data_IF_634607727373
#
_entry.id   IF_634607727373
#
_cell.length_a   1.000
_cell.length_b   1.000
_cell.length_c   1.000
_cell.angle_alpha   90.00
_cell.angle_beta   90.00
_cell.angle_gamma   90.00
#
_symmetry.space_group_name_H-M   'P 1'
#
loop_
_entity.id
_entity.type
_entity.pdbx_description
1 polymer ?
#
# COMPACT_ATOMS: atom_id res chain seq x y z
N UNK A 1 3.01 -27.62 1.68
CA UNK A 1 4.15 -27.07 1.11
C UNK A 1 5.23 -26.40 2.37
N UNK A 2 6.16 -26.32 2.81
CA UNK A 2 7.26 -25.52 3.16
C UNK A 2 7.32 -23.96 3.09
N UNK A 3 6.88 -23.15 3.55
CA UNK A 3 7.04 -21.64 2.60
C UNK A 3 7.75 -21.20 3.65
N UNK A 4 8.72 -19.92 2.84
CA UNK A 4 9.58 -19.20 3.84
C UNK A 4 9.16 -17.67 2.99
N UNK A 5 8.60 -17.19 3.84
CA UNK A 5 7.91 -15.68 3.88
C UNK A 5 9.38 -14.68 4.45
N UNK A 6 9.54 -13.49 3.66
CA UNK A 6 11.25 -12.50 3.80
C UNK A 6 9.75 -11.08 3.23
N UNK A 7 10.26 -10.49 5.02
CA UNK A 7 9.56 -9.25 5.17
C UNK A 7 10.49 -8.34 6.36
N UNK A 8 10.65 -7.31 5.85
CA UNK A 8 11.95 -6.19 6.62
C UNK A 8 11.48 -6.31 7.98
N UNK A 9 10.20 -6.21 8.20
CA UNK A 9 9.88 -6.44 9.78
C UNK A 9 8.84 -7.41 9.88
N UNK A 10 8.75 -7.90 11.26
CA UNK A 10 7.97 -9.00 11.68
C UNK A 10 7.41 -8.24 12.54
N UNK A 11 6.20 -7.45 12.48
CA UNK A 11 5.30 -6.97 13.21
C UNK A 11 4.37 -5.93 12.59
N UNK A 12 3.10 -5.86 12.71
CA UNK A 12 2.10 -4.76 12.28
C UNK A 12 2.50 -3.38 12.33
N UNK A 13 2.86 -2.91 11.29
CA UNK A 13 3.54 -1.64 11.13
C UNK A 13 2.78 -0.67 10.31
N UNK A 14 2.17 -1.57 8.95
CA UNK A 14 1.24 -0.88 8.24
C UNK A 14 0.67 -1.73 6.90
N UNK A 15 -0.02 -1.31 5.92
CA UNK A 15 -0.26 -2.32 5.01
C UNK A 15 0.06 -3.88 4.69
N UNK A 16 1.73 -3.92 4.05
CA UNK A 16 2.60 -4.35 3.68
C UNK A 16 2.83 -5.63 4.80
N UNK A 17 3.13 -5.22 6.18
CA UNK A 17 3.32 -5.79 7.09
C UNK A 17 2.17 -6.78 7.60
N UNK A 18 0.75 -5.90 7.21
CA UNK A 18 -0.51 -6.91 8.19
C UNK A 18 -0.69 -8.13 6.82
N UNK A 19 -0.59 -7.56 5.29
CA UNK A 19 -0.73 -8.32 4.21
C UNK A 19 0.10 -9.87 4.65
N UNK A 20 1.57 -9.73 5.03
CA UNK A 20 2.88 -10.54 4.97
C UNK A 20 2.48 -11.65 6.46
N UNK A 21 1.73 -11.01 7.64
CA UNK A 21 1.33 -11.69 8.42
C UNK A 21 0.41 -12.27 7.99
N UNK A 22 -0.38 -11.66 7.79
CA UNK A 22 -1.99 -12.55 7.26
C UNK A 22 -1.79 -14.19 6.56
N UNK A 23 -0.93 -13.52 6.00
CA UNK A 23 -0.59 -14.36 4.25
C UNK A 23 -0.15 -15.49 5.52
N UNK A 24 1.21 -15.15 5.97
CA UNK A 24 1.71 -16.23 6.50
C UNK A 24 0.55 -17.06 7.62
N UNK A 25 -0.01 -16.24 8.47
CA UNK A 25 -0.81 -17.06 9.54
C UNK A 25 -2.30 -18.02 8.87
N UNK A 26 -3.05 -17.62 7.22
CA UNK A 26 -3.41 -18.07 6.28
C UNK A 26 -2.85 -19.57 6.14
N UNK A 27 -1.68 -19.54 5.38
CA UNK A 27 -1.16 -20.48 4.98
C UNK A 27 -0.85 -22.03 5.79
N UNK A 28 -0.41 -21.10 7.08
CA UNK A 28 -0.56 -22.44 8.57
C UNK A 28 -1.70 -23.15 8.24
N UNK A 29 -2.74 -21.77 8.81
CA UNK A 29 -4.40 -22.06 8.66
C UNK A 29 -4.82 -23.44 8.14
N UNK A 30 -4.19 -23.38 6.40
CA UNK A 30 -4.23 -24.82 5.50
C UNK A 30 -3.71 -25.74 5.76
N UNK A 31 -2.74 -25.33 6.39
CA UNK A 31 -1.90 -27.02 6.54
C UNK A 31 -0.74 -27.21 5.83
N UNK A 32 -0.38 -25.90 5.91
CA UNK A 32 1.51 -25.44 5.17
C UNK A 32 2.13 -25.14 6.31
N UNK A 33 3.71 -25.49 6.12
CA UNK A 33 4.53 -24.93 6.96
C UNK A 33 5.30 -24.12 6.66
N UNK A 34 5.15 -22.78 7.65
CA UNK A 34 5.91 -21.38 6.99
C UNK A 34 7.08 -21.15 8.03
N UNK A 35 8.04 -20.17 7.33
CA UNK A 35 9.03 -19.79 7.83
C UNK A 35 9.14 -18.38 7.93
N UNK A 36 9.57 -17.91 8.82
CA UNK A 36 9.89 -16.42 8.51
C UNK A 36 11.09 -15.45 8.62
N UNK A 37 11.67 -15.11 7.83
CA UNK A 37 12.98 -14.35 7.42
C UNK A 37 12.38 -12.57 7.55
N UNK A 38 13.49 -11.72 8.22
CA UNK A 38 13.41 -10.71 8.54
C UNK A 38 14.18 -9.78 9.05
N UNK A 39 14.66 -8.66 9.80
CA UNK A 39 15.18 -8.14 10.77
C UNK A 39 15.04 -8.11 11.53
N UNK A 40 15.74 -8.08 13.16
CA UNK A 40 15.64 -7.64 14.72
C UNK A 40 15.08 -6.78 14.82
N UNK A 41 13.98 -6.70 15.61
CA UNK A 41 13.40 -5.26 16.27
C UNK A 41 12.80 -5.35 17.24
N UNK A 42 12.51 -4.70 18.30
CA UNK A 42 12.18 -4.90 19.66
C UNK A 42 10.51 -5.41 19.39
N UNK A 43 9.65 -4.85 18.70
CA UNK A 43 8.15 -5.36 18.25
C UNK A 43 7.51 -6.52 17.48
N UNK A 44 9.13 -6.90 17.49
CA UNK A 44 8.46 -8.29 16.75
C UNK A 44 7.80 -9.14 17.24
N UNK A 45 7.26 -9.37 16.54
CA UNK A 45 6.13 -11.05 16.91
C UNK A 45 7.20 -12.03 17.25
N UNK A 46 6.55 -13.33 18.45
CA UNK A 46 7.75 -14.41 18.64
C UNK A 46 7.64 -14.72 17.32
N UNK A 47 9.22 -15.69 17.21
CA UNK A 47 9.37 -16.54 15.88
C UNK A 47 10.42 -16.95 16.37
N UNK A 48 10.32 -18.99 16.03
CA UNK A 48 11.45 -19.27 16.41
C UNK A 48 12.42 -19.59 15.32
N UNK A 49 12.12 -18.17 14.29
CA UNK A 49 13.36 -18.72 13.21
C UNK A 49 14.46 -17.17 13.72
N UNK A 50 13.97 -15.94 14.61
CA UNK A 50 14.44 -14.91 14.88
C UNK A 50 16.00 -15.00 14.95
N UNK A 51 16.88 -16.01 15.74
CA UNK A 51 18.09 -16.55 14.99
C UNK A 51 18.84 -16.36 14.41
N UNK A 52 17.95 -15.94 12.96
CA UNK A 52 18.20 -15.69 12.00
C UNK A 52 17.97 -14.31 11.15
N UNK A 53 17.37 -13.66 11.74
CA UNK A 53 17.39 -12.39 11.69
C UNK A 53 18.25 -11.54 11.57
N UNK A 54 18.41 -10.59 10.38
CA UNK A 54 19.63 -9.74 10.19
C UNK A 54 19.68 -8.84 11.21
N UNK A 55 20.44 -7.68 11.75
CA UNK A 55 20.57 -6.66 12.50
C UNK A 55 19.99 -5.43 12.03
N UNK A 56 19.35 -4.70 13.00
CA UNK A 56 18.71 -3.99 12.26
C UNK A 56 20.05 -2.33 11.98
N UNK A 57 19.70 -1.90 10.95
CA UNK A 57 20.62 -1.16 10.68
C UNK A 57 20.16 0.45 10.88
N UNK A 58 20.45 1.26 11.77
CA UNK A 58 20.28 2.37 11.66
C UNK A 58 20.90 3.35 10.94
N UNK A 59 20.48 4.21 9.72
CA UNK A 59 21.34 5.43 8.86
C UNK A 59 21.30 6.76 9.61
N UNK A 60 20.47 7.42 10.43
CA UNK A 60 20.66 8.66 11.25
C UNK A 60 21.68 9.08 12.24
N UNK A 61 22.53 7.75 12.78
CA UNK A 61 23.62 8.03 13.54
C UNK A 61 24.92 7.64 13.04
N UNK A 62 25.25 8.28 11.87
CA UNK A 62 26.95 7.75 10.94
C UNK A 62 27.25 8.65 12.34
N UNK A 63 28.50 8.00 12.95
CA UNK A 63 29.27 8.46 13.92
C UNK A 63 30.60 8.43 12.91
N UNK A 64 30.86 8.07 12.10
CA UNK A 64 31.98 7.55 11.22
C UNK A 64 31.97 8.11 9.96
N UNK A 65 32.73 8.76 9.06
CA UNK A 65 32.71 8.53 7.49
C UNK A 65 33.11 7.00 6.76
N UNK A 66 33.52 6.00 7.40
CA UNK A 66 34.04 4.87 7.20
C UNK A 66 33.02 3.71 7.40
N UNK A 67 32.62 4.29 8.61
CA UNK A 67 31.27 2.92 9.05
C UNK A 67 30.04 3.42 7.99
N UNK A 68 29.88 4.65 7.61
CA UNK A 68 28.68 5.42 6.94
C UNK A 68 29.15 4.73 5.36
N UNK A 69 30.41 4.36 4.54
CA UNK A 69 30.03 3.97 3.18
C UNK A 69 30.17 2.56 3.71
N UNK A 70 30.42 1.58 4.56
CA UNK A 70 29.96 0.00 5.02
C UNK A 70 28.64 -0.05 5.01
N UNK A 71 28.04 0.86 6.03
CA UNK A 71 26.76 0.42 5.91
C UNK A 71 25.90 1.32 4.24
N UNK A 72 26.33 1.97 4.04
CA UNK A 72 25.75 2.26 2.36
C UNK A 72 26.31 1.43 1.54
N UNK A 73 26.83 0.14 1.35
CA UNK A 73 27.29 -0.63 0.50
C UNK A 73 26.45 -1.71 1.04
N UNK A 74 26.03 -1.98 1.97
CA UNK A 74 25.18 -3.18 2.78
C UNK A 74 24.03 -2.82 2.93
N UNK A 75 23.19 -1.47 2.09
CA UNK A 75 22.39 -1.03 1.73
C UNK A 75 21.56 -1.63 0.52
N UNK A 76 22.50 -1.77 -0.25
CA UNK A 76 22.71 -2.00 -1.39
C UNK A 76 22.50 -3.94 -1.85
N UNK A 77 24.31 -4.39 -0.92
CA UNK A 77 24.07 -5.49 -1.13
C UNK A 77 24.52 -5.99 0.32
N UNK A 78 23.88 -7.06 1.48
CA UNK A 78 24.09 -7.58 2.43
C UNK A 78 24.24 -9.03 2.83
N UNK A 79 25.72 -9.26 3.08
CA UNK A 79 26.87 -10.56 3.13
C UNK A 79 26.05 -11.42 4.20
N UNK A 80 25.50 -10.59 5.57
CA UNK A 80 25.09 -11.13 6.54
C UNK A 80 23.44 -11.62 6.55
N UNK A 81 22.35 -10.90 5.35
CA UNK A 81 21.57 -11.24 5.14
C UNK A 81 21.36 -12.95 4.24
N UNK A 82 22.58 -12.54 2.99
CA UNK A 82 22.70 -13.84 2.30
C UNK A 82 22.94 -15.01 3.27
N UNK A 83 24.20 -15.18 3.98
CA UNK A 83 24.32 -15.84 4.83
C UNK A 83 23.35 -16.39 5.88
N UNK A 84 22.94 -15.62 6.47
CA UNK A 84 21.75 -15.78 7.14
C UNK A 84 20.23 -16.99 6.84
N UNK A 85 20.21 -16.05 5.47
CA UNK A 85 19.24 -16.55 5.01
C UNK A 85 19.64 -18.22 4.12
N UNK A 86 21.08 -18.60 3.54
CA UNK A 86 20.80 -19.77 2.92
C UNK A 86 20.92 -20.68 4.25
N UNK A 87 21.50 -20.07 5.61
CA UNK A 87 21.40 -21.19 6.83
C UNK A 87 19.85 -21.54 7.30
N UNK A 88 19.10 -20.63 6.92
CA UNK A 88 17.56 -20.74 7.12
C UNK A 88 17.25 -21.53 6.24
N UNK A 89 17.82 -21.57 5.52
CA UNK A 89 16.93 -22.37 3.88
C UNK A 89 17.77 -23.81 4.07
N UNK A 90 19.13 -24.02 4.22
CA UNK A 90 19.11 -25.50 4.82
C UNK A 90 18.77 -25.93 5.87
N UNK A 91 18.46 -25.53 7.01
CA UNK A 91 17.43 -25.65 8.16
C UNK A 91 16.00 -26.50 7.80
N UNK A 92 15.45 -25.01 7.43
CA UNK A 92 14.02 -24.93 6.80
C UNK A 92 13.56 -25.75 5.52
N UNK A 93 13.91 -26.26 4.59
CA UNK A 93 14.09 -26.45 3.55
C UNK A 93 12.76 -26.30 2.65
N UNK A 94 12.94 -25.03 2.15
CA UNK A 94 11.59 -23.87 1.89
C UNK A 94 11.49 -25.05 0.32
N UNK A 95 10.12 -25.37 -0.20
CA UNK A 95 9.59 -25.41 -1.39
C UNK A 95 9.09 -24.30 -2.38
N UNK A 96 8.70 -23.07 -1.45
CA UNK A 96 9.09 -21.40 -1.96
C UNK A 96 9.70 -20.93 -1.16
N UNK A 97 9.72 -19.69 -1.69
CA UNK A 97 10.18 -18.27 -0.81
C UNK A 97 9.83 -17.15 -1.55
N UNK A 98 8.65 -16.48 -0.64
CA UNK A 98 7.81 -15.35 -0.84
C UNK A 98 8.50 -13.95 -0.27
N UNK A 99 8.93 -12.94 -1.42
CA UNK A 99 9.78 -11.95 -0.65
C UNK A 99 8.35 -10.74 -0.47
N UNK A 100 8.47 -10.11 0.58
CA UNK A 100 7.67 -8.61 0.25
C UNK A 100 8.79 -7.62 0.72
N UNK A 101 8.40 -6.53 1.53
CA UNK A 101 9.48 -5.47 1.42
C UNK A 101 10.93 -5.68 2.32
N UNK A 102 11.72 -6.42 1.04
CA UNK A 102 13.40 -6.86 1.50
C UNK A 102 14.34 -5.76 0.86
N UNK A 103 13.96 -4.47 0.29
CA UNK A 103 14.89 -3.50 -0.19
C UNK A 103 15.47 -2.43 1.06
N UNK A 104 16.61 -2.24 1.31
CA UNK A 104 17.30 -1.42 1.67
C UNK A 104 17.94 -2.63 3.38
N UNK A 105 16.98 -3.09 3.79
CA UNK A 105 17.38 -3.48 5.08
C UNK A 105 17.66 -5.09 5.05
N UNK A 106 17.52 -6.22 4.29
CA UNK A 106 17.50 -7.61 3.67
C UNK A 106 18.26 -7.41 2.76
N UNK A 107 17.76 -6.90 1.59
CA UNK A 107 18.97 -6.29 0.06
C UNK A 107 18.01 -7.81 -0.68
N UNK A 108 18.63 -7.82 -2.03
CA UNK A 108 18.14 -8.83 -2.86
C UNK A 108 19.32 -9.65 -2.62
N UNK A 109 20.42 -9.54 -1.82
CA UNK A 109 21.67 -10.15 -1.88
C UNK A 109 21.21 -11.76 -1.58
N UNK A 110 20.18 -12.10 -1.13
CA UNK A 110 19.35 -13.57 -0.16
C UNK A 110 19.11 -14.07 -1.60
N UNK A 111 18.88 -14.14 -2.63
CA UNK A 111 18.74 -14.38 -3.78
C UNK A 111 20.03 -14.91 -4.30
N UNK A 112 20.84 -14.35 -4.17
CA UNK A 112 22.32 -15.36 -4.17
C UNK A 112 22.74 -16.22 -3.34
N UNK A 113 21.87 -16.64 -2.37
CA UNK A 113 21.99 -17.83 -1.72
C UNK A 113 21.98 -18.88 -2.52
N UNK A 114 23.35 -20.00 -2.60
CA UNK A 114 23.21 -21.37 -2.98
C UNK A 114 22.56 -22.24 -3.12
N UNK A 115 21.65 -22.22 -2.14
CA UNK A 115 20.46 -23.04 -1.66
C UNK A 115 19.37 -23.19 -3.01
N UNK A 116 18.67 -21.85 -3.16
CA UNK A 116 17.58 -21.61 -3.88
C UNK A 116 18.22 -22.18 -5.35
N UNK A 117 19.40 -21.84 -6.10
CA UNK A 117 19.59 -22.25 -7.34
C UNK A 117 20.25 -23.63 -7.41
N UNK A 118 20.29 -24.34 -6.11
CA UNK A 118 20.93 -25.96 -6.04
C UNK A 118 19.79 -26.86 -5.75
N UNK A 119 18.63 -26.29 -5.20
CA UNK A 119 17.43 -26.98 -5.29
C UNK A 119 16.56 -26.16 -5.73
N UNK A 120 16.63 -25.41 -7.07
CA UNK A 120 15.25 -24.59 -7.59
C UNK A 120 14.33 -24.21 -7.27
N UNK A 121 14.33 -23.61 -5.96
CA UNK A 121 13.03 -23.02 -5.27
C UNK A 121 12.62 -21.96 -5.80
N UNK A 122 11.70 -21.78 -6.26
CA UNK A 122 11.21 -20.69 -6.61
C UNK A 122 10.52 -19.52 -5.84
N UNK A 123 11.12 -18.09 -6.54
CA UNK A 123 10.92 -16.70 -5.54
C UNK A 123 9.62 -16.43 -6.28
N UNK A 124 9.06 -15.88 -5.60
CA UNK A 124 7.69 -15.14 -5.62
C UNK A 124 8.17 -13.25 -5.14
N UNK A 125 7.72 -12.66 -5.45
CA UNK A 125 7.78 -11.03 -5.09
C UNK A 125 6.27 -10.23 -5.10
N UNK A 126 6.03 -10.11 -3.92
CA UNK A 126 4.32 -9.32 -4.16
C UNK A 126 5.10 -7.82 -3.70
N UNK A 127 4.59 -7.25 -4.92
CA UNK A 127 4.77 -5.78 -4.66
C UNK A 127 3.74 -4.82 -4.06
N UNK A 128 4.44 -4.18 -2.76
CA UNK A 128 3.66 -3.29 -2.32
C UNK A 128 3.74 -2.16 -2.13
N UNK A 129 5.39 -1.81 -3.80
CA UNK A 129 5.52 0.15 -3.81
C UNK A 129 6.28 -0.38 -5.02
N UNK A 130 6.85 0.65 -6.34
CA UNK A 130 7.28 0.38 -6.95
C UNK A 130 8.65 0.79 -7.09
N UNK A 131 9.16 -0.25 -6.15
CA UNK A 131 10.84 0.05 -5.96
C UNK A 131 11.32 -0.29 -7.01
N UNK A 132 11.01 -1.55 -7.11
CA UNK A 132 12.08 -2.76 -8.49
C UNK A 132 11.93 -1.99 -9.82
N UNK A 133 11.41 -0.77 -9.65
CA UNK A 133 11.64 0.20 -11.19
C UNK A 133 11.20 1.54 -11.32
N UNK A 134 11.32 1.96 -9.54
CA UNK A 134 11.22 3.23 -9.43
C UNK A 134 12.58 3.51 -8.17
N UNK A 135 13.48 4.03 -8.39
CA UNK A 135 14.31 4.34 -7.27
C UNK A 135 13.92 5.05 -5.68
N UNK A 136 12.73 5.83 -6.27
CA UNK A 136 11.89 6.59 -5.48
C UNK A 136 10.92 5.61 -4.73
N UNK A 137 10.41 4.52 -5.17
CA UNK A 137 9.65 3.72 -4.87
C UNK A 137 8.08 4.18 -4.29
N UNK A 138 7.90 5.51 -4.59
CA UNK A 138 6.68 6.00 -4.73
C UNK A 138 6.45 6.59 -6.18
N UNK A 139 6.78 6.61 -7.09
CA UNK A 139 6.72 7.07 -8.93
C UNK A 139 6.55 8.74 -8.15
N UNK A 140 6.87 9.43 -7.78
CA UNK A 140 6.83 10.77 -7.15
C UNK A 140 8.30 11.41 -7.38
N UNK A 141 8.59 12.57 -7.59
CA UNK A 141 9.31 13.43 -7.75
C UNK A 141 9.85 14.17 -6.34
N UNK A 142 11.10 15.02 -6.19
CA UNK A 142 11.19 15.43 -4.38
C UNK A 142 10.12 16.70 -4.75
N UNK A 143 9.15 17.13 -5.28
CA UNK A 143 8.19 17.97 -4.94
C UNK A 143 7.16 17.75 -5.28
N UNK A 144 7.00 16.00 -5.14
CA UNK A 144 5.88 15.14 -4.76
C UNK A 144 4.83 14.82 -6.37
N UNK A 145 5.55 15.71 -7.44
CA UNK A 145 4.58 15.17 -8.54
C UNK A 145 5.02 14.06 -8.94
N UNK A 146 3.81 13.06 -9.71
CA UNK A 146 3.88 12.31 -10.60
C UNK A 146 5.08 11.95 -11.43
N UNK A 147 5.65 11.22 -11.66
CA UNK A 147 6.70 11.00 -12.36
C UNK A 147 7.39 9.44 -13.03
N UNK A 148 7.32 9.40 -13.95
CA UNK A 148 7.59 8.82 -14.77
C UNK A 148 8.99 8.58 -15.58
N UNK A 149 10.03 9.49 -15.41
CA UNK A 149 11.22 9.63 -15.59
C UNK A 149 12.25 8.50 -16.01
N UNK A 150 12.30 7.80 -15.06
CA UNK A 150 13.27 6.66 -14.84
C UNK A 150 12.88 5.23 -15.38
N UNK A 151 11.57 5.20 -16.06
CA UNK A 151 11.10 4.31 -17.01
C UNK A 151 11.00 4.83 -18.17
N UNK A 152 11.12 5.95 -18.51
CA UNK A 152 11.05 6.73 -20.31
C UNK A 152 12.47 5.99 -20.56
N UNK A 153 13.65 6.24 -20.24
CA UNK A 153 14.88 6.25 -20.57
C UNK A 153 15.28 5.23 -20.05
N UNK A 154 15.09 4.68 -19.19
CA UNK A 154 16.27 3.61 -18.31
C UNK A 154 17.16 3.74 -17.23
N UNK A 155 16.94 5.61 -17.52
CA UNK A 155 18.30 6.05 -16.18
C UNK A 155 18.24 6.41 -14.99
N UNK A 156 18.16 5.78 -13.89
CA UNK A 156 18.12 6.53 -12.39
C UNK A 156 19.09 7.88 -12.43
N UNK A 157 19.56 8.31 -12.70
CA UNK A 157 19.97 9.58 -12.94
C UNK A 157 18.97 10.64 -12.62
N UNK A 158 17.46 10.55 -13.20
CA UNK A 158 16.35 11.36 -13.00
C UNK A 158 15.78 11.27 -11.18
N UNK A 159 16.19 9.99 -10.37
CA UNK A 159 16.13 9.92 -8.80
C UNK A 159 16.88 11.18 -8.27
N UNK A 160 18.00 11.06 -8.83
CA UNK A 160 18.93 12.09 -8.02
C UNK A 160 18.81 13.20 -8.63
N UNK A 161 18.64 13.85 -9.98
CA UNK A 161 18.25 15.18 -10.21
C UNK A 161 17.21 15.51 -9.34
N UNK A 162 16.09 15.03 -9.39
CA UNK A 162 14.81 15.37 -8.86
C UNK A 162 14.50 15.24 -7.79
N UNK A 163 16.01 14.41 -7.06
CA UNK A 163 15.56 14.52 -5.33
C UNK A 163 14.40 13.41 -4.92
N UNK A 164 14.42 12.49 -5.22
CA UNK A 164 12.97 11.94 -5.47
C UNK A 164 13.16 11.32 -3.87
N UNK A 165 13.81 10.58 -2.99
CA UNK A 165 13.88 10.16 -1.97
C UNK A 165 14.28 11.52 -0.62
N UNK A 166 12.61 11.11 0.01
CA UNK A 166 12.88 13.09 1.14
C UNK A 166 13.28 13.91 0.60
N UNK A 167 13.17 14.57 -0.44
CA UNK A 167 13.98 15.87 -1.19
C UNK A 167 15.64 15.97 -0.86
N UNK A 168 16.23 14.70 -0.42
CA UNK A 168 17.42 14.67 -0.41
C UNK A 168 18.15 13.95 -1.64
N UNK A 169 19.10 14.89 -2.36
CA UNK A 169 20.20 14.09 -3.23
C UNK A 169 21.25 13.19 -2.73
N UNK A 170 21.59 13.08 -1.32
CA UNK A 170 22.33 11.79 -1.22
C UNK A 170 21.34 10.73 -0.58
N UNK A 171 20.25 11.06 -0.15
CA UNK A 171 19.34 9.70 -0.45
C UNK A 171 18.69 9.53 -1.79
N UNK A 172 18.93 9.97 -2.46
CA UNK A 172 18.78 9.56 -4.06
C UNK A 172 19.41 8.96 -4.84
N UNK A 173 20.81 9.54 -4.30
CA UNK A 173 21.67 8.98 -5.15
C UNK A 173 21.89 7.04 -4.47
N UNK A 174 21.79 7.37 -3.56
CA UNK A 174 21.99 5.79 -2.65
C UNK A 174 21.30 4.82 -2.93
N UNK A 175 19.92 5.02 -3.34
CA UNK A 175 18.51 4.73 -3.90
C UNK A 175 18.86 4.29 -5.92
N UNK A 176 19.69 5.49 -6.03
CA UNK A 176 19.62 5.30 -7.90
C UNK A 176 21.18 4.00 -7.87
N UNK A 177 21.87 4.08 -6.57
CA UNK A 177 22.82 2.82 -6.69
C UNK A 177 22.60 1.79 -6.41
N UNK A 178 21.25 1.75 -5.60
CA UNK A 178 20.72 0.27 -5.32
C UNK A 178 20.93 -0.18 -6.77
N UNK A 179 19.34 0.61 -7.38
CA UNK A 179 18.50 0.57 -8.41
C UNK A 179 19.74 -0.30 -9.65
N UNK A 180 20.74 0.09 -9.80
CA UNK A 180 21.80 0.19 -11.06
C UNK A 180 22.66 -0.64 -10.38
N UNK A 181 22.63 -1.32 -9.55
CA UNK A 181 23.33 -2.42 -8.77
C UNK A 181 22.73 -3.63 -9.08
N UNK A 182 21.41 -3.35 -8.62
CA UNK A 182 20.40 -4.69 -9.02
C UNK A 182 20.24 -5.22 -9.98
N UNK A 183 19.73 -3.72 -11.25
CA UNK A 183 20.11 -4.44 -12.65
C UNK A 183 21.30 -4.73 -13.28
N UNK A 184 22.69 -4.29 -12.59
CA UNK A 184 23.73 -4.87 -13.15
C UNK A 184 24.08 -5.83 -12.75
N UNK A 185 23.62 -6.78 -11.41
CA UNK A 185 23.54 -7.88 -11.28
C UNK A 185 22.58 -9.00 -11.12
N UNK A 186 21.55 -8.34 -12.29
CA UNK A 186 20.03 -8.97 -12.75
C UNK A 186 19.41 -9.89 -11.51
N UNK A 187 19.39 -8.84 -10.45
CA UNK A 187 18.87 -9.03 -9.15
C UNK A 187 17.34 -9.69 -9.64
N UNK A 188 16.67 -9.05 -10.40
CA UNK A 188 15.41 -9.15 -10.40
C UNK A 188 14.82 -10.45 -11.48
N UNK A 189 16.31 -10.72 -12.27
CA UNK A 189 15.79 -11.70 -12.86
C UNK A 189 15.64 -13.42 -12.46
N UNK A 190 15.91 -13.35 -11.29
CA UNK A 190 15.99 -14.38 -10.22
C UNK A 190 14.60 -14.36 -9.66
N UNK A 191 13.92 -13.78 -9.75
CA UNK A 191 12.34 -13.86 -9.16
C UNK A 191 11.67 -14.24 -10.22
N UNK A 192 10.81 -15.52 -10.11
CA UNK A 192 10.35 -16.40 -11.22
C UNK A 192 8.78 -16.04 -11.43
N UNK A 193 7.77 -15.30 -10.15
CA UNK A 193 6.59 -14.59 -10.15
C UNK A 193 7.11 -13.06 -9.17
N UNK A 194 6.04 -12.43 -9.88
CA UNK A 194 5.73 -10.99 -9.17
C UNK A 194 4.04 -10.71 -9.16
N UNK A 195 3.90 -10.73 -7.95
CA UNK A 195 2.29 -10.34 -7.83
C UNK A 195 2.18 -8.90 -7.21
N UNK A 196 1.50 -8.23 -7.95
CA UNK A 196 0.84 -6.95 -8.44
C UNK A 196 -0.74 -6.73 -7.55
N UNK A 197 -0.98 -6.10 -6.77
CA UNK A 197 -2.47 -5.91 -6.07
C UNK A 197 -3.35 -5.54 -7.04
N UNK A 198 -2.81 -4.97 -7.97
CA UNK A 198 -3.45 -4.26 -9.17
C UNK A 198 -3.37 -4.22 -10.56
N UNK A 199 -4.34 -4.41 -11.49
CA UNK A 199 -4.29 -4.58 -12.86
C UNK A 199 -3.05 -3.04 -13.45
N UNK A 200 -3.10 -1.64 -12.24
CA UNK A 200 -2.76 -1.05 -12.94
C UNK A 200 -1.41 -0.91 -12.16
N UNK A 201 -1.02 -1.85 -11.38
CA UNK A 201 0.51 -2.15 -11.01
C UNK A 201 1.45 -2.71 -11.57
N UNK A 202 0.60 -3.85 -12.28
CA UNK A 202 0.88 -4.79 -13.21
C UNK A 202 1.29 -4.36 -14.43
N UNK A 203 0.54 -3.19 -15.11
CA UNK A 203 0.75 -2.55 -15.69
C UNK A 203 2.54 -1.74 -15.85
N UNK A 204 2.22 -0.91 -15.07
CA UNK A 204 3.57 -0.43 -14.58
C UNK A 204 4.46 -1.09 -14.40
N UNK A 205 4.70 -2.50 -13.81
CA UNK A 205 6.16 -3.33 -13.29
C UNK A 205 6.01 -3.47 -15.05
N UNK A 206 5.17 -4.31 -15.53
CA UNK A 206 5.60 -4.45 -16.95
C UNK A 206 6.40 -3.54 -18.06
N UNK A 207 6.03 -2.38 -18.00
CA UNK A 207 6.04 -0.82 -18.65
C UNK A 207 8.11 -0.30 -18.14
N UNK A 208 8.29 -0.93 -16.40
CA UNK A 208 9.27 -0.55 -15.96
C UNK A 208 10.66 -1.78 -16.43
N UNK A 209 9.89 -2.88 -17.10
CA UNK A 209 10.75 -3.48 -18.07
C UNK A 209 10.57 -5.14 -17.04
N UNK A 210 9.45 -5.18 -16.15
CA UNK A 210 9.50 -6.71 -16.23
C UNK A 210 8.76 -7.64 -17.22
N UNK A 211 9.40 -8.70 -17.38
CA UNK A 211 8.53 -9.77 -18.60
C UNK A 211 7.11 -9.83 -17.99
N UNK A 212 6.11 -9.59 -18.84
CA UNK A 212 4.71 -10.07 -18.76
C UNK A 212 4.21 -11.22 -18.03
N UNK A 213 4.64 -12.37 -18.43
CA UNK A 213 4.83 -13.44 -18.34
C UNK A 213 5.18 -13.76 -17.06
N UNK A 214 5.93 -13.14 -16.07
CA UNK A 214 6.17 -13.24 -14.84
C UNK A 214 5.54 -12.05 -13.71
N UNK A 215 4.71 -11.31 -14.27
CA UNK A 215 3.76 -10.19 -13.72
C UNK A 215 2.36 -11.15 -13.47
N UNK A 216 1.56 -11.33 -12.31
CA UNK A 216 0.18 -11.77 -12.47
C UNK A 216 -0.18 -10.69 -11.59
N UNK A 217 -1.73 -10.03 -11.84
CA UNK A 217 -2.49 -9.47 -10.74
C UNK A 217 -3.43 -10.32 -10.10
N UNK A 218 -2.85 -10.23 -8.82
CA UNK A 218 -3.77 -10.83 -7.70
C UNK A 218 -4.09 -9.64 -6.94
N UNK A 219 -5.94 -9.32 -6.71
CA UNK A 219 -6.02 -8.33 -6.01
C UNK A 219 -6.09 -8.41 -3.84
N UNK A 220 -5.80 -7.41 -3.65
CA UNK A 220 -5.36 -7.78 -1.91
C UNK A 220 -6.69 -8.07 -1.12
N UNK A 221 -6.68 -9.20 -0.91
CA UNK A 221 -7.48 -9.37 0.34
C UNK A 221 -8.00 -8.55 1.48
N UNK A 222 -9.78 -8.67 1.62
CA UNK A 222 -10.13 -7.74 3.28
C UNK A 222 -9.90 -9.28 4.65
N UNK A 223 -9.62 -8.40 5.63
CA UNK A 223 -9.83 -8.86 6.82
C UNK A 223 -11.54 -9.45 7.11
N UNK A 224 -11.82 -10.55 8.14
CA UNK A 224 -12.53 -11.16 8.24
C UNK A 224 -13.57 -10.47 8.88
N UNK A 225 -13.20 -9.35 9.56
CA UNK A 225 -14.19 -8.58 9.98
C UNK A 225 -14.11 -7.18 9.09
N UNK A 226 -13.91 -6.74 7.90
CA UNK A 226 -14.03 -6.38 6.72
C UNK A 226 -15.49 -7.26 6.20
N UNK A 227 -15.08 -8.40 5.65
CA UNK A 227 -15.86 -9.27 5.01
C UNK A 227 -17.28 -9.51 5.84
N UNK A 228 -17.23 -9.34 7.29
CA UNK A 228 -18.64 -9.96 7.96
C UNK A 228 -19.13 -8.33 7.80
N UNK A 229 -18.81 -7.34 7.74
CA UNK A 229 -19.16 -5.93 7.46
C UNK A 229 -19.81 -5.76 6.15
N UNK A 230 -19.06 -6.36 4.94
CA UNK A 230 -19.76 -6.21 3.95
C UNK A 230 -20.37 -7.32 3.79
N UNK A 231 -21.05 -8.77 4.42
CA UNK A 231 -21.83 -9.19 5.03
C UNK A 231 -23.27 -8.83 5.34
N UNK A 232 -23.29 -7.45 5.98
CA UNK A 232 -24.33 -7.16 6.60
C UNK A 232 -25.16 -6.41 5.73
N UNK A 233 -26.23 -6.23 6.18
CA UNK A 233 -27.35 -5.46 5.44
C UNK A 233 -27.22 -3.81 5.31
N UNK A 234 -27.63 -3.56 4.58
CA UNK A 234 -27.39 -1.96 4.80
C UNK A 234 -28.39 -0.87 5.92
N UNK A 235 -27.71 -0.35 6.43
CA UNK A 235 -28.40 0.27 7.55
C UNK A 235 -29.61 0.94 7.04
N UNK A 236 -30.36 1.66 7.73
CA UNK A 236 -31.22 3.03 7.59
C UNK A 236 -30.29 4.43 6.90
N UNK A 237 -30.90 4.72 5.62
CA UNK A 237 -30.07 5.86 5.66
C UNK A 237 -30.37 7.45 6.22
N UNK A 238 -31.82 6.77 6.84
CA UNK A 238 -32.50 7.96 7.05
C UNK A 238 -31.90 8.48 8.54
N UNK A 239 -31.60 7.31 9.41
CA UNK A 239 -31.31 7.96 10.86
C UNK A 239 -29.74 8.44 10.72
N UNK A 240 -29.17 8.86 10.06
CA UNK A 240 -28.14 9.59 9.93
C UNK A 240 -28.23 11.08 10.21
N UNK A 241 -28.34 11.53 11.26
CA UNK A 241 -28.80 13.12 12.43
C UNK A 241 -27.92 14.23 11.63
N UNK A 242 -26.44 13.73 11.60
CA UNK A 242 -25.50 14.54 11.03
C UNK A 242 -24.63 14.27 9.96
N UNK A 243 -25.18 14.56 8.75
CA UNK A 243 -24.61 13.83 7.57
C UNK A 243 -22.60 14.71 7.35
N UNK A 244 -21.99 13.57 6.55
CA UNK A 244 -20.59 14.08 7.00
C UNK A 244 -19.77 13.38 5.31
N UNK A 245 -18.72 13.95 5.10
CA UNK A 245 -17.54 13.62 4.39
C UNK A 245 -16.65 13.32 5.31
N UNK A 246 -15.88 12.14 4.82
CA UNK A 246 -14.93 11.52 5.79
C UNK A 246 -13.53 11.03 5.43
N UNK A 247 -12.29 11.55 5.52
CA UNK A 247 -11.00 11.61 5.38
C UNK A 247 -10.65 10.44 6.55
N UNK A 248 -9.94 9.13 6.27
CA UNK A 248 -9.33 8.42 6.96
C UNK A 248 -7.62 8.15 6.36
N UNK A 249 -6.97 7.90 7.03
CA UNK A 249 -5.56 7.65 6.82
C UNK A 249 -4.26 8.41 7.18
N UNK A 250 -3.03 8.46 6.49
CA UNK A 250 -2.54 9.08 7.27
C UNK A 250 -1.96 10.43 6.60
N UNK A 251 -1.61 11.63 7.46
CA UNK A 251 -1.93 12.86 6.78
C UNK A 251 -0.26 13.25 6.56
N UNK A 252 -0.29 12.97 4.73
CA UNK A 252 1.06 13.19 4.22
C UNK A 252 0.76 14.13 2.64
N UNK A 253 1.45 14.16 2.05
CA UNK A 253 1.37 15.13 1.00
C UNK A 253 0.86 14.14 0.29
N UNK A 254 1.32 12.69 -0.11
CA UNK A 254 1.11 12.12 -1.23
C UNK A 254 -0.55 12.10 -0.95
N UNK A 255 -1.17 11.89 -0.12
CA UNK A 255 -2.58 11.75 0.16
C UNK A 255 -3.50 13.03 -0.49
N UNK A 256 -2.80 14.29 -0.34
CA UNK A 256 -3.59 14.99 -1.00
C UNK A 256 -4.83 15.65 -0.60
N UNK A 257 -4.47 15.45 1.14
CA UNK A 257 -5.41 16.66 1.72
C UNK A 257 -5.77 18.08 1.81
N UNK A 258 -4.51 18.78 1.51
CA UNK A 258 -4.66 19.85 0.88
C UNK A 258 -5.70 20.39 0.23
N UNK A 259 -5.76 19.55 -0.94
CA UNK A 259 -6.83 19.43 -2.36
C UNK A 259 -8.28 18.94 -1.40
N UNK A 260 -8.06 18.41 -0.77
CA UNK A 260 -9.38 18.27 0.01
C UNK A 260 -10.35 18.97 0.82
N UNK A 261 -9.32 19.40 1.73
CA UNK A 261 -9.23 20.85 2.12
C UNK A 261 -10.28 21.67 1.24
N UNK A 262 -9.26 22.38 0.20
CA UNK A 262 -9.56 23.61 -0.49
C UNK A 262 -11.14 22.85 -0.90
N UNK A 263 -11.37 21.51 -1.65
CA UNK A 263 -12.16 20.87 -2.27
C UNK A 263 -13.29 21.10 -1.57
N UNK A 264 -13.15 20.87 -0.55
CA UNK A 264 -14.64 21.16 0.57
C UNK A 264 -15.24 22.56 0.99
N UNK A 265 -14.00 23.30 0.27
CA UNK A 265 -14.51 24.98 1.13
C UNK A 265 -15.20 25.02 -0.17
N UNK A 266 -14.96 24.88 -1.39
CA UNK A 266 -15.36 25.33 -2.64
C UNK A 266 -16.90 24.72 -2.82
N UNK A 267 -17.08 23.44 -2.61
CA UNK A 267 -18.13 22.58 -2.37
C UNK A 267 -18.86 23.03 -1.46
N UNK A 268 -18.79 23.63 -0.24
CA UNK A 268 -19.80 24.44 1.06
C UNK A 268 -20.72 24.76 0.33
N UNK A 269 -20.75 26.18 -0.33
CA UNK A 269 -21.94 26.24 -0.59
C UNK A 269 -23.13 26.18 -1.20
N UNK A 270 -22.56 24.84 -2.47
CA UNK A 270 -23.97 23.60 -2.66
C UNK A 270 -23.61 22.26 -1.81
N UNK A 271 -23.05 22.03 -1.02
CA UNK A 271 -23.69 20.92 0.11
C UNK A 271 -24.43 21.38 1.30
N UNK A 272 -25.23 20.05 1.67
CA UNK A 272 -26.08 20.69 2.94
C UNK A 272 -25.38 20.73 4.00
N UNK A 273 -26.05 22.99 4.44
CA UNK A 273 -25.69 23.46 5.69
C UNK A 273 -25.17 23.10 6.64
N UNK A 274 -25.47 21.48 7.11
CA UNK A 274 -25.27 20.30 8.25
C UNK A 274 -24.42 19.28 7.64
N UNK A 275 -23.58 19.58 6.70
CA UNK A 275 -22.74 18.62 5.57
C UNK A 275 -21.43 19.12 6.45
N UNK A 276 -20.82 17.93 7.55
CA UNK A 276 -19.49 18.26 7.70
C UNK A 276 -17.96 17.63 6.61
N UNK A 277 -16.68 18.02 7.44
CA UNK A 277 -15.61 17.35 6.87
C UNK A 277 -15.41 16.73 8.01
N UNK A 278 -15.17 15.70 8.37
CA UNK A 278 -14.26 14.73 9.25
C UNK A 278 -12.90 14.09 8.61
N UNK A 279 -11.83 14.80 9.63
CA UNK A 279 -10.37 14.07 8.68
C UNK A 279 -10.08 13.53 10.19
N UNK A 280 -9.66 11.93 9.97
CA UNK A 280 -9.30 11.11 11.29
C UNK A 280 -7.95 10.60 10.50
N UNK A 281 -7.06 10.73 11.24
CA UNK A 281 -5.71 10.22 11.17
C UNK A 281 -4.32 11.24 11.62
N UNK A 282 -3.19 10.99 11.42
CA UNK A 282 -1.89 11.87 11.88
C UNK A 282 -0.98 11.34 10.84
N UNK A 283 0.08 12.68 10.74
CA UNK A 283 1.59 11.87 10.09
C UNK A 283 2.34 13.19 10.03
N UNK A 284 3.35 13.39 9.07
CA UNK A 284 4.33 14.15 8.91
C UNK A 284 3.50 15.47 8.97
N UNK A 285 2.43 15.81 7.76
CA UNK A 285 1.97 17.08 7.64
C UNK A 285 0.57 17.30 8.27
N UNK A 286 0.04 16.95 9.26
CA UNK A 286 -1.01 17.18 10.12
C UNK A 286 -1.52 18.41 10.47
N UNK A 287 0.25 19.51 11.19
CA UNK A 287 0.20 20.87 11.12
C UNK A 287 -0.43 21.70 10.42
N UNK A 288 0.75 21.49 9.13
CA UNK A 288 0.33 22.07 8.19
C UNK A 288 -1.06 22.50 7.57
N UNK A 289 -2.30 20.88 7.27
CA UNK A 289 -3.36 20.70 7.01
C UNK A 289 -4.33 21.27 7.96
N UNK A 290 -3.99 21.07 9.44
CA UNK A 290 -4.77 22.08 10.14
C UNK A 290 -4.95 23.67 10.03
N UNK A 291 -3.84 23.95 9.73
CA UNK A 291 -3.44 25.55 9.70
C UNK A 291 -4.24 25.81 8.28
N UNK A 292 -4.07 25.21 7.46
CA UNK A 292 -4.72 25.15 5.78
C UNK A 292 -6.62 25.20 6.42
N UNK A 293 -6.90 24.12 7.34
CA UNK A 293 -7.76 23.96 7.43
C UNK A 293 -9.20 25.20 8.21
N UNK A 294 -7.99 26.06 9.09
CA UNK A 294 -8.08 27.05 9.76
C UNK A 294 -8.54 28.35 9.00
N UNK A 295 -7.53 28.73 7.78
CA UNK A 295 -7.54 29.72 6.83
C UNK A 295 -8.75 29.87 5.50
N UNK A 296 -9.41 28.90 6.02
CA UNK A 296 -10.56 28.47 4.63
C UNK A 296 -11.67 28.95 5.85
N UNK A 297 -12.97 29.55 4.79
CA UNK A 297 -14.43 30.06 5.08
C UNK A 297 -15.17 28.99 5.77
N UNK A 298 -14.67 27.51 5.54
CA UNK A 298 -15.88 26.14 5.60
C UNK A 298 -15.05 25.40 7.15
N UNK A 299 -14.00 26.30 7.70
CA UNK A 299 -13.37 25.83 8.73
C UNK A 299 -14.41 25.44 9.99
N UNK A 300 -15.50 26.31 9.82
CA UNK A 300 -16.63 25.52 11.42
C UNK A 300 -17.52 24.43 11.17
N UNK A 301 -16.64 23.89 9.58
CA UNK A 301 -17.65 22.38 9.54
C UNK A 301 -16.47 21.73 9.37
N UNK A 302 -15.28 21.85 9.23
CA UNK A 302 -13.72 20.94 9.25
C UNK A 302 -13.68 20.43 10.59
N UNK A 303 -13.59 19.03 10.94
CA UNK A 303 -13.19 18.89 12.28
C UNK A 303 -11.80 17.30 11.85
N UNK A 304 -10.76 17.71 12.78
CA UNK A 304 -9.23 17.25 12.84
C UNK A 304 -9.62 16.18 14.40
N UNK A 305 -10.19 14.74 13.79
CA UNK A 305 -10.56 13.69 15.07
C UNK A 305 -9.38 12.95 15.58
N UNK A 306 -8.17 13.66 14.98
CA UNK A 306 -6.68 12.49 15.50
C UNK A 306 -6.91 11.21 15.20
N UNK A 307 -5.71 10.32 15.81
CA UNK A 307 -5.52 8.61 14.73
C UNK A 307 -6.48 8.24 15.83
N UNK A 308 -7.17 7.31 15.22
CA UNK A 308 -8.03 6.15 15.37
C UNK A 308 -7.87 5.12 15.23
N UNK A 309 -8.49 3.73 15.53
CA UNK A 309 -7.60 2.64 15.45
C UNK A 309 -9.36 1.66 15.92
N UNK A 310 -9.31 0.55 15.29
CA UNK A 310 -10.44 -0.40 15.66
C UNK A 310 -11.65 -0.04 15.72
N UNK A 311 -12.92 -0.26 16.84
CA UNK A 311 -14.65 0.14 16.53
C UNK A 311 -14.19 1.65 15.89
N UNK A 312 -13.34 2.38 17.02
CA UNK A 312 -14.15 3.75 17.05
C UNK A 312 -13.75 3.88 15.45
N UNK A 313 -12.83 3.86 14.84
CA UNK A 313 -12.13 3.83 13.58
C UNK A 313 -13.75 3.64 12.61
N UNK A 314 -14.08 2.33 13.26
CA UNK A 314 -15.18 1.48 12.25
C UNK A 314 -16.48 2.90 12.40
N UNK A 315 -16.60 2.91 13.50
CA UNK A 315 -17.89 4.35 13.58
C UNK A 315 -18.00 5.12 13.21
N UNK A 316 -16.50 5.85 12.59
CA UNK A 316 -16.42 7.00 11.58
C UNK A 316 -16.69 6.50 10.22
N UNK A 317 -16.13 5.25 9.85
CA UNK A 317 -16.47 4.77 8.38
C UNK A 317 -18.10 4.70 8.52
N UNK A 318 -18.25 3.69 9.05
CA UNK A 318 -20.40 3.26 8.83
C UNK A 318 -20.94 4.68 8.57
N UNK A 319 -20.71 5.43 9.94
CA UNK A 319 -21.51 6.80 9.80
C UNK A 319 -21.30 7.68 8.66
N UNK A 320 -19.83 7.53 7.80
CA UNK A 320 -19.79 8.59 6.74
C UNK A 320 -21.48 8.50 5.93
N UNK A 321 -21.34 9.26 4.95
CA UNK A 321 -22.16 9.81 4.00
C UNK A 321 -21.24 9.38 3.10
N UNK A 322 -20.12 9.63 2.59
CA UNK A 322 -19.51 9.46 1.25
C UNK A 322 -17.37 9.37 2.57
N UNK A 323 -16.87 8.63 1.81
CA UNK A 323 -15.36 8.24 2.32
C UNK A 323 -14.83 8.98 1.05
N UNK A 324 -13.25 9.96 1.39
CA UNK A 324 -12.88 10.66 0.42
C UNK A 324 -11.42 10.11 0.09
N UNK A 325 -10.99 9.76 -1.17
CA UNK A 325 -9.73 8.94 -1.34
C UNK A 325 -9.25 10.29 -2.10
N UNK A 326 -8.37 11.34 -1.22
CA UNK A 326 -7.79 11.94 -2.50
C UNK A 326 -6.28 12.10 -3.16
N UNK A 327 -6.17 11.11 -2.83
CA UNK A 327 -4.49 10.43 -3.15
C UNK A 327 -4.03 11.28 -4.42
N UNK A 328 -2.90 12.09 -4.32
CA UNK A 328 -2.32 12.62 -5.50
C UNK A 328 -1.21 11.33 -6.31
N UNK A 329 -0.94 9.89 -5.43
CA UNK A 329 0.16 9.14 -5.77
C UNK A 329 -0.55 7.71 -6.45
N UNK A 330 0.13 7.38 -7.17
CA UNK A 330 -0.43 6.05 -8.14
C UNK A 330 -0.29 4.94 -6.84
N UNK A 331 -1.73 5.01 -5.65
CA UNK A 331 -1.77 3.96 -5.16
C UNK A 331 -1.70 2.39 -5.73
N UNK A 332 -1.78 1.07 -4.96
CA UNK A 332 -2.01 0.37 -5.62
C UNK A 332 -3.69 -0.36 -5.33
N UNK A 333 -3.77 -0.36 -4.03
CA UNK A 333 -4.97 -1.38 -3.53
C UNK A 333 -5.15 -0.53 -2.30
N UNK A 334 -5.66 0.80 -1.89
CA UNK A 334 -5.72 1.71 -0.71
C UNK A 334 -6.87 0.94 -0.13
N UNK A 335 -6.73 0.14 1.02
CA UNK A 335 -7.31 -0.49 2.45
C UNK A 335 -8.74 0.52 2.26
N UNK A 336 -8.04 2.00 2.81
CA UNK A 336 -9.73 2.59 3.24
C UNK A 336 -10.65 2.21 2.11
N UNK A 337 -10.39 2.69 1.26
CA UNK A 337 -12.00 2.06 -0.16
C UNK A 337 -12.19 0.93 0.51
N UNK A 338 -11.59 -0.21 0.62
CA UNK A 338 -11.98 -1.74 1.10
C UNK A 338 -12.95 -1.36 2.30
N UNK A 339 -12.22 -0.64 3.43
CA UNK A 339 -12.93 -0.22 4.83
C UNK A 339 -14.39 0.06 4.10
N UNK A 340 -14.40 1.36 3.72
CA UNK A 340 -15.56 2.14 3.16
C UNK A 340 -16.32 1.14 2.67
N UNK A 341 -16.10 0.51 1.67
CA UNK A 341 -16.75 -0.47 1.11
C UNK A 341 -17.48 -1.13 1.86
N UNK A 342 -16.96 -1.61 2.37
CA UNK A 342 -17.29 -3.16 3.36
C UNK A 342 -18.46 -2.29 4.23
N UNK A 343 -18.21 -1.12 4.87
CA UNK A 343 -19.21 -0.37 5.48
C UNK A 343 -20.45 -0.06 4.89
N UNK A 344 -20.73 -0.12 3.52
CA UNK A 344 -21.51 0.32 2.14
C UNK A 344 -21.22 2.13 2.18
N UNK A 345 -20.46 2.15 2.63
CA UNK A 345 -20.14 3.72 2.54
C UNK A 345 -18.95 4.00 0.99
N UNK A 346 -20.04 4.72 0.16
CA UNK A 346 -19.52 4.66 -1.27
C UNK A 346 -18.41 6.16 -1.15
N UNK A 347 -17.38 6.06 -1.96
CA UNK A 347 -16.05 6.81 -1.89
C UNK A 347 -15.81 8.29 -3.02
N UNK A 348 -15.56 9.26 -2.96
CA UNK A 348 -15.42 9.99 -4.04
C UNK A 348 -13.66 9.69 -3.99
N UNK A 349 -13.03 9.51 -5.29
CA UNK A 349 -11.50 8.94 -5.45
C UNK A 349 -11.11 9.58 -6.66
N UNK A 350 -9.68 9.42 -6.65
CA UNK A 350 -8.76 10.29 -7.61
C UNK A 350 -8.58 9.27 -8.20
N UNK A 351 -8.86 9.72 -9.95
CA UNK A 351 -8.56 8.51 -11.00
C UNK A 351 -6.81 8.75 -11.17
N UNK A 352 -6.18 7.94 -10.29
CA UNK A 352 -4.76 7.64 -10.05
C UNK A 352 -4.64 6.35 -9.60
N UNK A 353 -3.75 6.02 -9.83
CA UNK A 353 -3.41 4.11 -9.57
C UNK A 353 -4.08 3.25 -9.57
N UNK A 354 -4.11 2.61 -8.98
CA UNK A 354 -5.37 1.48 -8.73
C UNK A 354 -7.00 2.14 -7.81
N UNK A 355 -6.84 3.09 -7.45
CA UNK A 355 -8.48 3.71 -7.35
C UNK A 355 -9.42 3.58 -8.04
N UNK A 356 -9.13 3.61 -9.63
CA UNK A 356 -10.13 3.24 -10.61
C UNK A 356 -10.67 2.29 -10.80
N UNK A 357 -9.97 1.53 -10.04
CA UNK A 357 -10.30 0.00 -10.18
C UNK A 357 -11.50 -0.86 -9.40
N UNK A 358 -11.60 0.15 -8.16
CA UNK A 358 -12.30 0.48 -6.84
C UNK A 358 -13.56 1.03 -7.34
N UNK A 359 -13.46 2.56 -7.85
CA UNK A 359 -14.06 3.41 -7.77
C UNK A 359 -14.71 3.34 -9.00
N UNK A 360 -15.59 3.21 -9.12
CA UNK A 360 -16.56 3.00 -10.28
C UNK A 360 -17.52 4.90 -10.72
N UNK A 361 -17.39 5.35 -11.08
CA UNK A 361 -17.81 6.26 -11.12
C UNK A 361 -19.82 5.78 -11.51
N UNK A 362 -20.66 6.67 -9.82
CA UNK A 362 -22.07 6.52 -10.23
C UNK A 362 -22.77 4.93 -9.98
N UNK A 363 -21.68 4.03 -9.78
CA UNK A 363 -21.85 2.84 -9.33
C UNK A 363 -21.03 2.96 -7.29
N UNK A 364 -20.02 2.85 -7.09
CA UNK A 364 -19.57 2.80 -6.12
C UNK A 364 -19.16 3.98 -5.75
N UNK A 365 -19.22 5.09 -6.05
CA UNK A 365 -19.00 6.20 -5.59
C UNK A 365 -18.66 6.86 -6.56
N UNK A 366 -17.60 8.46 -6.76
CA UNK A 366 -17.66 9.70 -7.69
C UNK A 366 -15.94 9.71 -7.84
N UNK A 367 -15.34 9.61 -9.72
CA UNK A 367 -14.36 9.82 -9.42
C UNK A 367 -14.05 11.11 -9.96
N UNK A 368 -12.92 11.80 -9.41
CA UNK A 368 -12.20 13.04 -9.60
C UNK A 368 -11.10 13.11 -9.81
N UNK A 369 -10.24 13.66 -10.53
CA UNK A 369 -8.83 14.21 -11.06
C UNK A 369 -7.94 14.56 -10.11
N UNK A 370 -6.90 13.50 -10.21
CA UNK A 370 -5.82 13.96 -8.62
C UNK A 370 -5.10 15.25 -8.86
N UNK A 371 -5.43 16.14 -7.51
CA UNK A 371 -4.70 17.25 -7.28
C UNK A 371 -5.67 18.87 -7.82
N UNK A 372 -6.59 18.37 -8.34
CA UNK A 372 -7.89 19.00 -9.07
C UNK A 372 -8.83 19.57 -8.27
N UNK A 373 -8.97 20.60 -7.28
CA UNK A 373 -10.03 20.96 -6.75
C UNK A 373 -11.48 20.71 -7.09
N UNK A 374 -11.72 21.68 -8.49
CA UNK A 374 -12.94 21.92 -9.11
C UNK A 374 -13.36 20.03 -9.16
N UNK A 375 -12.88 19.45 -9.66
CA UNK A 375 -13.33 17.80 -9.74
C UNK A 375 -13.82 17.60 -8.95
N UNK A 376 -12.63 17.41 -7.65
CA UNK A 376 -13.20 16.81 -6.39
C UNK A 376 -14.69 17.44 -6.32
N UNK A 377 -15.02 19.05 -5.61
CA UNK A 377 -15.74 19.64 -5.38
C UNK A 377 -17.10 19.03 -5.75
N UNK A 378 -16.74 19.34 -7.70
CA UNK A 378 -18.41 18.70 -7.88
C UNK A 378 -18.41 16.97 -7.65
N UNK A 379 -17.43 15.90 -7.41
CA UNK A 379 -17.72 14.71 -6.98
C UNK A 379 -18.44 14.90 -5.87
N UNK A 380 -17.92 15.33 -4.46
CA UNK A 380 -18.77 15.78 -3.33
C UNK A 380 -19.86 16.20 -3.64
N UNK A 381 -20.27 17.16 -4.49
CA UNK A 381 -21.93 17.59 -4.31
C UNK A 381 -22.49 16.42 -5.46
N UNK A 382 -22.28 15.87 -6.17
CA UNK A 382 -23.06 14.85 -6.67
C UNK A 382 -22.75 13.59 -5.56
N UNK A 383 -21.98 13.26 -4.67
CA UNK A 383 -22.68 12.45 -3.68
C UNK A 383 -23.40 12.92 -2.81
N UNK A 384 -23.09 14.19 -2.27
CA UNK A 384 -23.99 14.63 -1.67
C UNK A 384 -25.38 14.42 -1.73
N UNK A 385 -25.76 14.94 -3.34
CA UNK A 385 -26.86 14.68 -3.70
C UNK A 385 -27.60 13.50 -3.67
N UNK A 386 -26.66 12.35 -4.18
CA UNK A 386 -27.06 11.18 -4.34
C UNK A 386 -27.39 10.51 -2.69
N UNK A 387 -26.85 11.08 -1.91
CA UNK A 387 -26.89 10.38 -0.48
C UNK A 387 -28.55 10.96 0.17
N UNK A 388 -28.96 12.27 -0.39
CA UNK A 388 -30.34 12.96 0.02
C UNK A 388 -30.90 11.79 -0.95
N UNK A 389 -30.87 11.56 -1.94
CA UNK A 389 -31.81 10.19 -2.85
C UNK A 389 -31.89 8.83 -2.53
N UNK A 390 -32.54 8.41 -0.96
CA UNK A 390 -32.55 7.35 -0.38
C UNK A 390 -32.44 6.22 -1.10
N UNK A 391 -33.14 5.58 -2.31
CA UNK A 391 -33.46 4.98 -3.56
C UNK A 391 -32.06 4.49 -3.95
N UNK A 392 -31.09 5.88 -4.92
CA UNK A 392 -30.66 5.80 -5.07
C UNK A 392 -28.99 4.99 -4.86
N UNK A 393 -29.17 6.42 -3.14
CA UNK A 393 -27.86 5.48 -2.48
C UNK A 393 -27.90 4.07 -2.41
N UNK A 394 -29.28 3.54 -1.35
CA UNK A 394 -28.97 2.51 -1.15
C UNK A 394 -28.48 1.41 -1.98
N UNK A 395 -29.26 1.46 -3.27
CA UNK A 395 -28.19 0.59 -4.40
C UNK A 395 -26.57 1.01 -4.54
N UNK A 396 -26.06 2.22 -4.32
CA UNK A 396 -24.84 2.51 -4.42
C UNK A 396 -24.07 1.93 -3.32
N UNK A 397 -24.60 1.30 -2.17
CA UNK A 397 -23.91 1.15 -0.94
C UNK A 397 -24.10 -0.63 -1.05
N UNK A 398 -25.15 -1.06 -1.60
CA UNK A 398 -25.26 -2.27 -1.28
C UNK A 398 -23.93 -2.93 -3.17
N UNK A 399 -23.66 -2.10 -3.75
CA UNK A 399 -22.93 -2.33 -4.91
C UNK A 399 -21.48 -2.02 -4.39
N UNK A 400 -21.06 -0.98 -3.14
CA UNK A 400 -19.78 -0.96 -2.48
C UNK A 400 -19.57 -2.61 -2.05
N UNK A 401 -20.73 -2.57 -1.31
CA UNK A 401 -20.43 -4.18 -0.56
C UNK A 401 -20.48 -5.12 -1.19
N UNK A 402 -21.25 -5.70 -2.28
CA UNK A 402 -21.37 -6.41 -3.30
C UNK A 402 -19.45 -6.60 -3.87
N UNK A 403 -18.86 -5.87 -4.27
CA UNK A 403 -17.34 -5.04 -4.89
C UNK A 403 -16.77 -6.01 -3.39
N UNK A 404 -16.82 -5.85 -2.29
CA UNK A 404 -15.88 -6.88 -1.67
C UNK A 404 -16.33 -7.74 -1.28
N UNK A 405 -17.19 -8.55 -1.28
CA UNK A 405 -17.78 -9.68 -1.19
C UNK A 405 -17.08 -10.33 -2.48
N UNK A 406 -17.29 -9.91 -3.27
CA UNK A 406 -17.17 -10.44 -4.88
C UNK A 406 -15.16 -10.27 -5.31
N UNK A 407 -14.70 -9.26 -4.86
CA UNK A 407 -13.35 -9.42 -5.02
C UNK A 407 -12.35 -9.57 -4.02
N UNK A 408 -12.78 -9.27 -2.99
CA UNK A 408 -11.80 -9.14 -1.57
C UNK A 408 -11.96 -10.25 -0.51
N UNK A 409 -12.51 -11.66 -1.49
CA UNK A 409 -12.41 -12.30 -0.49
C UNK A 409 -10.72 -13.19 0.09
N UNK A 410 -10.49 -13.43 1.38
CA UNK A 410 -9.35 -14.02 1.54
C UNK A 410 -9.21 -15.62 1.09
N UNK A 411 -10.18 -16.68 1.18
CA UNK A 411 -10.11 -17.61 0.94
C UNK A 411 -9.60 -18.08 -0.87
N UNK A 412 -10.78 -16.63 -1.93
CA UNK A 412 -10.48 -17.01 -3.06
C UNK A 412 -8.86 -16.70 -3.18
N UNK A 413 -8.35 -16.00 -2.67
CA UNK A 413 -6.99 -15.16 -2.56
C UNK A 413 -6.05 -16.20 -2.41
N UNK A 414 -6.20 -16.78 -1.27
CA UNK A 414 -5.53 -17.75 -0.92
C UNK A 414 -5.34 -19.03 -1.69
N UNK A 415 -6.32 -19.43 -2.26
CA UNK A 415 -6.50 -20.39 -3.03
C UNK A 415 -5.39 -20.15 -4.55
N UNK A 416 -5.78 -18.76 -4.82
CA UNK A 416 -5.08 -17.94 -5.89
C UNK A 416 -3.59 -18.58 -5.70
N UNK A 417 -3.18 -17.70 -4.62
CA UNK A 417 -1.67 -17.48 -3.67
C UNK A 417 -1.38 -19.12 -4.27
N UNK A 418 -2.20 -20.26 -3.28
CA UNK A 418 -1.28 -21.55 -3.62
C UNK A 418 -1.03 -22.19 -4.69
N UNK A 419 -2.63 -22.25 -5.80
CA UNK A 419 -1.76 -22.45 -7.19
C UNK A 419 -1.25 -21.86 -7.81
N UNK A 420 -0.48 -20.63 -7.79
CA UNK A 420 0.79 -19.93 -8.30
C UNK A 420 1.83 -20.64 -7.77
N UNK A 421 1.73 -21.16 -6.37
CA UNK A 421 2.87 -21.68 -5.91
C UNK A 421 2.86 -23.12 -6.53
N UNK A 422 2.05 -24.11 -6.28
CA UNK A 422 1.95 -25.61 -7.24
C UNK A 422 2.98 -25.41 -8.14
N UNK A 423 2.18 -24.56 -9.09
CA UNK A 423 2.39 -24.46 -10.59
C UNK A 423 3.64 -24.21 -10.29
N UNK A 424 4.90 -23.16 -9.73
CA UNK A 424 5.71 -22.74 -9.81
C UNK A 424 6.60 -24.40 -9.01
N UNK A 425 6.49 -24.87 -8.28
CA UNK A 425 6.86 -26.09 -8.09
C UNK A 425 6.67 -27.69 -8.57
N UNK A 426 5.83 -27.39 -9.30
CA UNK A 426 5.41 -28.64 -10.29
C UNK A 426 5.85 -28.55 -11.89
N UNK A 427 6.42 -27.06 -11.77
CA UNK A 427 6.89 -26.84 -13.43
C UNK A 427 8.49 -26.65 -13.50
#
# INVERSE_FOLDING_TARGET
MKILLVNKFHYRKGGAETYYLTVGSELERIGHEVAYFSMKHPNNLPCKWDRYFVAQREYNDVKNPLSAVRDGIALIYSPEAKRNFQALCEEFRPDVVHLNNVHRQITLSILDAPYLKEHHVPVFYTAHDYVTICPGYLMLDGEGRVCDACLEDGKYRHCIENRCVKGSRAKSALAALEASFNRAHRSNERIDRVIAPSSFMRSKLIEGGWPEGKVVALQNFADDAILARASGVAGDVTDRESPYLLFFGRLSAEKGVDVLLRAFDAAAPSLPRDMRLIVVGDGPDAAEFRELAASLGSAPRIEFAGYQTGDALQTYVERASLAIASSRWRENMPYSIVEAFAAGTPVVGTRIGGIPELVADGVTGFACEPGDVATMADAMVRGAETFLDAPVYVRMQESCRAYVRENCSRDKFMDQLVELYEEAVNG
#
